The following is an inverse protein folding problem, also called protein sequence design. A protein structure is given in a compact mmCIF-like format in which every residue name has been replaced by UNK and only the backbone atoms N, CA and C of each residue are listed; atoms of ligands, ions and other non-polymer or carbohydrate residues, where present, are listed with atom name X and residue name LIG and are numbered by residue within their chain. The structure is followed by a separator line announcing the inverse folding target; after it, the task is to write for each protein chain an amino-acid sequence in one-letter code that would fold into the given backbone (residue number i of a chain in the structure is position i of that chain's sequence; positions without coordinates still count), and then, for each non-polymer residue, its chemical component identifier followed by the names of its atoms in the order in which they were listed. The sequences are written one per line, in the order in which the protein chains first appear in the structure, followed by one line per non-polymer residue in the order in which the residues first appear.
data_IF_193197341949
#
_entry.id   IF_193197341949
#
_cell.length_a   1.000
_cell.length_b   1.000
_cell.length_c   1.000
_cell.angle_alpha   90.00
_cell.angle_beta   90.00
_cell.angle_gamma   90.00
#
_symmetry.space_group_name_H-M   'P 1'
#
loop_
_entity.id
_entity.type
_entity.pdbx_description
1 polymer ?
#
# COMPACT_ATOMS: atom_id res chain seq x y z
N UNK A 1 -3.82 -75.76 20.18
CA UNK A 1 -4.54 -74.39 18.87
C UNK A 1 -4.45 -73.18 20.24
N UNK A 2 -3.08 -72.57 20.49
CA UNK A 2 -3.13 -71.13 19.40
C UNK A 2 -3.91 -70.03 20.52
N UNK A 3 -3.68 -68.87 20.97
CA UNK A 3 -2.18 -68.45 20.52
C UNK A 3 -2.05 -67.56 21.31
N UNK A 4 -1.23 -66.93 22.20
CA UNK A 4 -0.91 -65.70 22.83
C UNK A 4 0.40 -65.14 22.83
N UNK A 5 0.68 -64.35 21.65
CA UNK A 5 1.72 -63.44 21.86
C UNK A 5 2.79 -62.23 22.06
N UNK A 6 3.36 -62.26 23.21
CA UNK A 6 4.13 -61.00 23.97
C UNK A 6 5.07 -61.27 24.10
N UNK A 7 6.11 -59.94 23.44
CA UNK A 7 7.73 -59.81 23.88
C UNK A 7 8.30 -59.66 22.55
N UNK A 8 9.56 -58.51 22.24
CA UNK A 8 10.61 -57.91 22.58
C UNK A 8 11.75 -58.43 22.40
N UNK A 9 12.42 -57.87 21.78
CA UNK A 9 14.16 -57.96 21.36
C UNK A 9 14.63 -56.81 20.98
N UNK A 10 15.60 -55.88 20.84
CA UNK A 10 17.06 -56.54 21.60
C UNK A 10 18.05 -56.57 20.52
N UNK A 11 18.88 -55.92 20.04
CA UNK A 11 20.36 -56.06 19.66
C UNK A 11 20.76 -55.09 19.00
N UNK A 12 22.09 -55.48 19.20
CA UNK A 12 23.31 -54.32 19.75
C UNK A 12 24.52 -54.09 18.70
N UNK A 13 25.21 -53.22 18.72
CA UNK A 13 25.99 -52.54 18.35
C UNK A 13 27.53 -53.53 17.53
N UNK A 14 27.66 -52.78 16.34
CA UNK A 14 29.48 -52.85 16.35
C UNK A 14 29.71 -51.81 15.25
N UNK A 15 31.24 -51.50 16.25
CA UNK A 15 32.43 -50.86 15.80
C UNK A 15 32.61 -51.22 14.75
N UNK A 16 33.07 -49.84 13.45
CA UNK A 16 34.39 -50.34 12.43
C UNK A 16 34.77 -48.88 12.36
N UNK A 17 36.27 -48.32 12.31
CA UNK A 17 37.10 -47.81 11.98
C UNK A 17 37.64 -47.95 10.96
N UNK A 18 37.73 -47.08 10.37
CA UNK A 18 38.83 -47.52 8.71
C UNK A 18 39.26 -46.22 8.12
N UNK A 19 40.35 -45.65 8.65
CA UNK A 19 40.67 -44.62 7.67
C UNK A 19 40.72 -44.38 5.93
N UNK A 20 40.72 -43.82 5.11
CA UNK A 20 41.64 -42.76 4.16
C UNK A 20 41.53 -41.73 4.22
N UNK A 21 42.71 -41.75 3.54
CA UNK A 21 43.77 -40.64 3.36
C UNK A 21 43.73 -40.30 1.33
N UNK A 22 43.04 -39.07 1.08
CA UNK A 22 42.92 -38.99 -0.61
C UNK A 22 42.26 -38.12 -0.71
N UNK A 23 43.24 -37.03 -0.99
CA UNK A 23 43.38 -36.08 -2.35
C UNK A 23 42.44 -34.90 -2.85
N UNK A 24 42.13 -33.96 -3.44
CA UNK A 24 41.80 -33.44 -4.56
C UNK A 24 41.85 -31.98 -4.16
N UNK A 25 42.50 -31.02 -4.80
CA UNK A 25 42.12 -29.43 -5.52
C UNK A 25 40.83 -29.32 -5.99
N UNK A 26 39.92 -28.02 -5.98
CA UNK A 26 39.64 -27.24 -6.75
C UNK A 26 38.83 -26.26 -6.11
N UNK A 27 39.23 -24.84 -5.98
CA UNK A 27 39.05 -24.27 -7.54
C UNK A 27 37.69 -23.55 -7.50
N UNK A 28 37.23 -22.95 -7.49
CA UNK A 28 35.86 -22.14 -7.22
C UNK A 28 35.16 -20.89 -6.34
N UNK A 29 34.94 -19.84 -6.89
CA UNK A 29 34.00 -19.16 -6.74
C UNK A 29 33.47 -17.98 -5.40
N UNK A 30 33.81 -17.02 -6.47
CA UNK A 30 33.60 -15.62 -5.33
C UNK A 30 32.04 -15.56 -4.91
N UNK A 31 31.93 -15.29 -4.04
CA UNK A 31 30.25 -15.40 -2.91
C UNK A 31 30.03 -13.76 -3.16
N UNK A 32 29.64 -12.80 -4.33
CA UNK A 32 29.21 -11.89 -3.85
C UNK A 32 27.78 -11.75 -3.35
N UNK A 33 27.96 -11.10 -1.91
CA UNK A 33 27.00 -10.85 -1.37
C UNK A 33 26.51 -9.73 -1.84
N UNK A 34 25.33 -10.13 -3.08
CA UNK A 34 24.11 -9.29 -3.51
C UNK A 34 23.28 -9.22 -2.60
N UNK A 35 24.03 -7.88 -1.71
CA UNK A 35 23.08 -6.74 -1.04
C UNK A 35 21.69 -6.20 -1.79
N UNK A 36 20.92 -7.03 -1.47
CA UNK A 36 19.06 -6.66 -2.58
C UNK A 36 18.49 -5.97 -1.56
N UNK A 37 19.25 -5.16 -0.57
CA UNK A 37 18.50 -4.15 0.10
C UNK A 37 18.45 -2.87 -0.67
N UNK A 38 18.66 -2.43 -1.47
CA UNK A 38 19.19 -1.07 -1.56
C UNK A 38 18.14 -0.22 -3.40
N UNK A 39 17.23 -0.88 -3.39
CA UNK A 39 16.50 -0.13 -4.81
C UNK A 39 15.00 0.35 -4.63
N UNK A 40 14.63 0.58 -3.77
CA UNK A 40 13.51 1.01 -3.47
C UNK A 40 13.55 2.62 -2.65
N UNK A 41 14.70 2.87 -1.99
CA UNK A 41 14.90 4.12 -1.48
C UNK A 41 14.45 5.56 -2.08
N UNK A 42 14.99 5.62 -3.54
CA UNK A 42 15.39 6.74 -4.17
C UNK A 42 14.01 7.38 -4.76
N UNK A 43 13.30 7.27 -3.70
CA UNK A 43 11.32 8.20 -4.09
C UNK A 43 10.96 8.70 -3.13
N UNK A 44 11.49 8.25 -1.89
CA UNK A 44 10.67 8.61 0.14
C UNK A 44 11.47 9.91 0.31
N UNK A 45 11.20 10.92 0.17
CA UNK A 45 12.12 12.28 0.77
C UNK A 45 11.30 11.83 2.27
N UNK A 46 12.37 12.14 3.61
CA UNK A 46 12.27 12.41 4.86
C UNK A 46 12.24 13.51 4.97
N UNK A 47 11.17 14.13 5.40
CA UNK A 47 10.82 15.63 5.80
C UNK A 47 10.81 15.86 6.67
N UNK A 48 10.48 15.25 8.28
CA UNK A 48 11.30 15.60 9.60
C UNK A 48 11.20 14.06 10.38
N UNK A 49 11.89 14.23 11.80
CA UNK A 49 11.78 13.24 12.81
C UNK A 49 11.72 13.19 13.99
N UNK A 50 10.73 12.63 14.37
CA UNK A 50 10.74 12.96 15.97
C UNK A 50 11.41 11.51 16.75
N UNK A 51 11.79 11.53 18.02
CA UNK A 51 12.22 10.48 18.60
C UNK A 51 11.51 9.99 20.14
N UNK A 52 10.99 9.18 20.58
CA UNK A 52 10.28 9.46 21.93
C UNK A 52 11.13 7.98 22.44
N UNK A 53 11.39 8.20 23.31
CA UNK A 53 11.94 7.11 24.90
C UNK A 53 11.21 7.39 25.35
N UNK A 54 10.08 6.14 25.91
CA UNK A 54 8.77 5.52 26.43
C UNK A 54 9.43 4.44 27.46
N UNK A 55 9.86 4.11 28.57
CA UNK A 55 9.64 2.95 29.44
C UNK A 55 11.13 2.19 28.23
N UNK A 56 11.12 0.98 28.02
CA UNK A 56 12.09 0.22 27.50
C UNK A 56 12.09 0.51 26.20
N UNK A 57 11.18 1.27 25.50
CA UNK A 57 11.12 1.29 24.06
C UNK A 57 11.38 2.79 23.53
N UNK A 58 11.44 2.52 22.06
CA UNK A 58 11.88 3.61 21.62
C UNK A 58 10.85 3.73 20.61
N UNK A 59 10.28 5.18 19.63
CA UNK A 59 9.28 5.56 19.07
C UNK A 59 9.80 6.32 17.86
N UNK A 60 10.04 5.98 16.75
CA UNK A 60 10.38 7.32 15.48
C UNK A 60 9.01 7.40 14.93
N UNK A 61 8.90 8.44 14.99
CA UNK A 61 7.65 9.09 14.12
C UNK A 61 8.25 10.31 13.25
N UNK A 62 8.61 9.63 11.51
CA UNK A 62 9.02 10.33 10.71
C UNK A 62 7.69 10.53 9.02
N UNK A 63 7.95 11.90 9.20
CA UNK A 63 7.30 12.86 8.28
C UNK A 63 7.53 12.14 6.92
N UNK A 64 7.31 11.51 6.27
CA UNK A 64 7.73 11.46 5.04
C UNK A 64 6.66 11.60 3.80
N UNK A 65 7.54 11.77 2.48
CA UNK A 65 6.90 12.25 1.35
C UNK A 65 7.15 11.19 0.11
N UNK A 66 6.50 11.11 -0.70
CA UNK A 66 6.53 10.46 -2.12
C UNK A 66 5.44 10.62 -2.96
N UNK A 67 5.28 9.58 -4.06
CA UNK A 67 4.75 10.31 -5.24
C UNK A 67 3.02 9.99 -5.17
N UNK A 68 2.59 9.53 -4.13
CA UNK A 68 1.35 9.49 -3.60
C UNK A 68 1.18 10.27 -2.71
N UNK A 69 1.33 11.28 -2.19
CA UNK A 69 1.72 11.89 -0.84
C UNK A 69 2.68 11.71 0.32
N UNK A 70 1.93 13.05 1.53
CA UNK A 70 2.89 12.83 2.81
C UNK A 70 2.17 12.30 3.89
N UNK A 71 2.90 11.24 4.47
CA UNK A 71 2.55 10.03 5.58
C UNK A 71 3.27 10.48 6.69
N UNK A 72 2.91 9.58 7.69
CA UNK A 72 4.02 9.60 9.18
C UNK A 72 4.30 8.10 9.09
N UNK A 73 5.11 7.58 8.91
CA UNK A 73 5.46 6.49 9.48
C UNK A 73 5.99 6.31 10.98
N UNK A 74 5.29 5.28 11.42
CA UNK A 74 5.70 5.01 12.93
C UNK A 74 6.76 3.74 13.17
N UNK A 75 7.49 3.94 13.62
CA UNK A 75 8.62 2.72 13.82
C UNK A 75 8.56 2.49 15.76
N UNK A 76 8.23 1.48 16.35
CA UNK A 76 8.75 0.82 17.31
C UNK A 76 9.53 0.05 17.41
N UNK A 77 10.87 0.37 17.99
CA UNK A 77 11.97 -0.83 18.69
C UNK A 77 11.57 -0.88 19.98
N UNK A 78 11.11 -2.69 20.52
CA UNK A 78 10.88 -3.14 21.71
C UNK A 78 12.53 -3.39 22.12
N UNK A 79 11.87 -3.55 23.80
CA UNK A 79 13.56 -3.86 24.33
C UNK A 79 14.56 -5.24 24.14
N UNK A 80 13.65 -6.11 23.36
CA UNK A 80 14.17 -6.80 22.53
C UNK A 80 14.95 -6.89 21.88
N UNK A 81 14.91 -5.60 20.70
CA UNK A 81 15.50 -5.22 19.55
C UNK A 81 14.35 -5.34 18.11
N UNK A 82 13.19 -6.01 18.99
CA UNK A 82 12.23 -5.97 17.82
C UNK A 82 11.96 -4.70 17.12
N UNK A 83 11.67 -4.79 15.72
CA UNK A 83 10.97 -3.19 15.25
C UNK A 83 9.60 -4.03 14.29
N UNK A 84 8.85 -2.83 15.17
CA UNK A 84 7.31 -3.00 14.43
C UNK A 84 7.08 -1.65 13.73
N UNK A 85 6.46 -1.42 12.84
CA UNK A 85 5.32 -0.20 12.20
C UNK A 85 4.29 -0.35 11.49
N UNK A 86 3.90 1.23 12.19
CA UNK A 86 2.77 1.25 10.88
C UNK A 86 2.38 2.57 10.22
N UNK A 87 1.96 3.17 9.17
CA UNK A 87 1.91 4.30 8.37
C UNK A 87 1.06 4.56 8.46
N UNK A 88 0.74 5.92 8.89
CA UNK A 88 -0.66 6.81 8.82
C UNK A 88 -0.31 8.00 7.63
N UNK A 89 -1.42 8.18 7.13
CA UNK A 89 -1.61 9.16 6.12
C UNK A 89 -2.11 10.55 7.54
N UNK A 90 -1.55 11.92 7.42
CA UNK A 90 -2.04 12.95 8.04
C UNK A 90 -3.02 13.33 8.59
N UNK A 91 -4.08 13.14 7.46
CA UNK A 91 -5.48 13.14 8.44
C UNK A 91 -5.59 11.74 9.22
N UNK A 92 -5.36 10.57 8.88
CA UNK A 92 -5.91 9.48 10.22
C UNK A 92 -4.30 10.16 11.38
N UNK A 93 -3.24 10.68 11.17
CA UNK A 93 -2.43 11.01 12.31
C UNK A 93 -3.32 11.83 13.58
N UNK A 94 -4.13 12.70 12.45
CA UNK A 94 -5.15 13.68 13.27
C UNK A 94 -5.81 13.23 14.16
N UNK A 95 -6.87 12.32 13.45
CA UNK A 95 -7.99 11.34 14.06
C UNK A 95 -7.22 10.55 15.59
N UNK A 96 -6.04 10.10 15.06
CA UNK A 96 -5.30 9.36 16.37
C UNK A 96 -4.67 10.35 17.30
N UNK A 97 -4.27 11.24 17.16
CA UNK A 97 -4.07 12.29 17.93
C UNK A 97 -5.06 13.15 18.75
N UNK A 98 -6.47 12.97 18.12
CA UNK A 98 -7.50 13.54 18.86
C UNK A 98 -8.05 11.94 19.95
N UNK A 99 -7.74 10.83 19.37
CA UNK A 99 -8.23 9.84 20.15
C UNK A 99 -7.36 9.34 21.28
N UNK A 100 -6.06 9.73 21.17
CA UNK A 100 -5.03 9.80 22.15
C UNK A 100 -5.28 11.09 23.70
N UNK A 101 -5.93 11.62 23.25
CA UNK A 101 -6.57 12.82 24.47
C UNK A 101 -7.74 12.11 25.16
N UNK A 102 -8.58 11.20 24.29
CA UNK A 102 -9.82 10.45 24.84
C UNK A 102 -9.11 9.02 25.63
N UNK A 103 -8.22 8.80 25.31
CA UNK A 103 -7.46 7.32 25.90
C UNK A 103 -6.81 8.02 26.72
N UNK A 104 -5.89 9.10 26.70
CA UNK A 104 -5.09 9.80 28.48
C UNK A 104 -6.22 9.87 29.28
N UNK A 105 -7.70 10.58 28.73
CA UNK A 105 -8.50 10.82 30.22
C UNK A 105 -9.08 9.93 30.56
N UNK A 106 -9.35 8.74 29.59
CA UNK A 106 -9.40 7.53 30.39
C UNK A 106 -8.77 6.87 31.50
N UNK A 107 -7.37 6.78 31.04
CA UNK A 107 -6.22 6.40 31.72
C UNK A 107 -6.06 7.20 32.97
N UNK A 108 -6.56 8.11 33.28
CA UNK A 108 -6.24 8.93 34.28
C UNK A 108 -7.16 9.20 35.21
N UNK A 109 -8.28 8.46 34.78
CA UNK A 109 -9.70 7.98 35.59
C UNK A 109 -9.51 6.71 36.41
N UNK A 110 -8.58 5.91 35.58
CA UNK A 110 -8.50 4.18 35.89
C UNK A 110 -7.76 4.27 37.33
N UNK A 111 -8.06 3.65 38.17
CA UNK A 111 -7.74 3.45 39.71
C UNK A 111 -6.29 2.63 39.72
N UNK A 112 -5.69 2.09 40.23
CA UNK A 112 -4.24 1.46 40.56
C UNK A 112 -4.30 -0.07 39.65
N UNK A 113 -3.84 -0.61 38.50
CA UNK A 113 -4.02 -1.62 38.32
C UNK A 113 -4.19 -2.70 39.38
N UNK A 114 -5.06 -3.48 38.59
CA UNK A 114 -5.86 -4.77 39.49
C UNK A 114 -5.22 -6.10 39.26
N UNK A 115 -4.17 -6.79 39.59
CA UNK A 115 -3.89 -7.72 38.58
C UNK A 115 -4.68 -9.08 38.73
N UNK A 116 -5.65 -9.22 39.60
CA UNK A 116 -6.40 -10.46 39.75
C UNK A 116 -7.61 -10.36 39.39
N UNK A 117 -7.77 -9.05 38.41
CA UNK A 117 -9.26 -8.49 37.99
C UNK A 117 -8.95 -8.22 36.20
N UNK A 118 -8.36 -8.69 35.48
CA UNK A 118 -8.12 -8.08 34.20
C UNK A 118 -8.83 -8.50 33.37
N UNK A 119 -9.29 -8.35 32.40
CA UNK A 119 -10.62 -8.91 31.05
C UNK A 119 -9.46 -10.17 30.41
N UNK A 120 -10.69 -10.55 29.91
CA UNK A 120 -9.94 -11.96 29.06
C UNK A 120 -9.59 -11.74 27.87
N UNK A 121 -10.01 -10.80 27.43
CA UNK A 121 -9.30 -10.02 26.12
C UNK A 121 -8.38 -8.81 26.36
N UNK A 122 -7.97 -8.62 27.66
CA UNK A 122 -7.44 -7.39 28.71
C UNK A 122 -7.92 -6.03 27.68
N UNK A 123 -8.79 -5.75 27.00
CA UNK A 123 -9.24 -4.62 26.54
C UNK A 123 -10.16 -3.84 27.89
N UNK A 124 -9.60 -2.57 28.09
CA UNK A 124 -10.21 -1.60 28.82
C UNK A 124 -10.89 -0.42 28.00
N UNK A 125 -10.66 0.00 26.69
CA UNK A 125 -11.18 0.98 25.67
C UNK A 125 -11.11 0.48 24.43
N UNK A 126 -11.95 0.46 23.49
CA UNK A 126 -11.68 0.37 21.98
C UNK A 126 -11.94 1.62 21.46
N UNK A 127 -11.06 2.24 19.72
CA UNK A 127 -11.22 2.84 18.80
C UNK A 127 -11.56 2.35 17.55
N UNK A 128 -11.48 2.50 16.33
CA UNK A 128 -11.32 2.44 15.28
C UNK A 128 -11.37 3.67 14.47
N UNK A 129 -10.37 3.90 13.25
CA UNK A 129 -9.86 4.58 12.34
C UNK A 129 -9.84 3.94 10.89
N UNK A 130 -10.79 4.59 9.84
CA UNK A 130 -11.11 3.65 8.46
C UNK A 130 -10.05 4.56 7.76
N UNK A 131 -9.18 4.48 6.95
CA UNK A 131 -8.55 5.31 5.88
C UNK A 131 -8.37 4.15 4.22
N UNK A 132 -9.40 4.61 3.58
CA UNK A 132 -9.00 3.68 2.00
C UNK A 132 -9.68 2.18 2.79
N UNK A 133 -8.55 1.20 2.55
CA UNK A 133 -8.92 -0.17 2.46
C UNK A 133 -8.05 -0.71 3.72
N UNK A 134 -7.62 0.37 4.70
CA UNK A 134 -6.74 0.23 5.65
C UNK A 134 -8.10 0.44 7.18
N UNK A 135 -7.74 -0.19 7.98
CA UNK A 135 -8.79 -0.24 9.32
C UNK A 135 -7.31 0.13 10.33
N UNK A 136 -7.68 0.59 11.34
CA UNK A 136 -6.69 0.88 12.50
C UNK A 136 -7.59 0.79 13.63
N UNK A 137 -7.30 -0.63 14.69
CA UNK A 137 -7.66 -0.68 15.82
C UNK A 137 -6.76 -0.10 16.81
N UNK A 138 -8.04 0.56 17.71
CA UNK A 138 -6.95 1.28 18.90
C UNK A 138 -7.25 0.57 19.81
N UNK A 139 -6.63 -0.54 20.42
CA UNK A 139 -7.36 -0.79 22.08
C UNK A 139 -6.49 -0.46 23.19
N UNK A 140 -6.72 -0.27 24.14
CA UNK A 140 -5.91 0.04 25.73
C UNK A 140 -6.33 -0.89 26.20
N UNK A 141 -5.14 -1.62 26.48
CA UNK A 141 -5.46 -3.21 27.23
C UNK A 141 -4.67 -2.83 29.07
N UNK A 142 -4.79 -4.12 29.25
CA UNK A 142 -4.15 -4.40 30.93
C UNK A 142 -3.89 -5.80 30.69
N UNK A 143 -2.07 -6.06 31.04
CA UNK A 143 -1.66 -7.18 31.20
C UNK A 143 -1.09 -6.62 32.41
N UNK A 144 -0.04 -8.33 32.85
CA UNK A 144 0.76 -8.45 34.11
C UNK A 144 1.86 -7.34 34.28
N UNK A 145 2.39 -6.55 33.37
CA UNK A 145 3.20 -5.75 32.72
C UNK A 145 2.79 -4.21 33.12
N UNK A 146 1.26 -3.74 33.14
CA UNK A 146 0.66 -2.66 33.06
C UNK A 146 -0.44 -2.10 31.97
N UNK A 147 -0.14 -1.46 31.97
CA UNK A 147 -1.43 -0.58 30.69
C UNK A 147 -0.63 -0.24 29.49
N UNK A 148 -1.18 -0.78 27.99
CA UNK A 148 -0.60 0.34 26.96
C UNK A 148 -1.95 0.71 26.08
N UNK A 149 -1.56 1.08 25.24
CA UNK A 149 -2.35 1.35 23.55
C UNK A 149 -1.64 0.40 22.70
N UNK A 150 -2.45 -0.32 22.48
CA UNK A 150 -2.47 -1.56 20.67
C UNK A 150 -2.68 -0.41 19.96
N UNK A 151 -2.19 -0.53 18.78
CA UNK A 151 -2.28 0.40 17.41
C UNK A 151 -2.16 -0.60 16.42
N UNK A 152 -3.11 -1.25 15.58
CA UNK A 152 -3.21 -2.51 14.73
C UNK A 152 -3.39 -1.82 13.40
N UNK A 153 -3.02 -1.93 12.50
CA UNK A 153 -2.78 -1.61 10.90
C UNK A 153 -3.18 -3.13 10.60
N UNK A 154 -4.31 -2.64 9.29
CA UNK A 154 -5.11 -3.77 8.60
C UNK A 154 -5.34 -3.76 7.10
N UNK A 155 -5.32 -4.13 6.04
CA UNK A 155 -5.81 -3.95 5.25
C UNK A 155 -7.06 -4.74 4.79
N UNK A 156 -8.29 -4.26 4.41
CA UNK A 156 -9.57 -5.08 4.25
C UNK A 156 -8.96 -5.85 3.04
N UNK A 157 -9.24 -7.54 3.04
CA UNK A 157 -9.24 -8.30 2.26
C UNK A 157 -8.32 -9.50 2.50
N UNK A 158 -7.45 -9.45 4.14
CA UNK A 158 -6.27 -10.45 4.08
C UNK A 158 -4.69 -9.84 4.07
N UNK A 159 -4.86 -8.76 3.86
CA UNK A 159 -3.36 -8.29 3.41
C UNK A 159 -2.30 -7.88 5.07
N UNK A 160 -1.13 -7.84 4.70
CA UNK A 160 -0.25 -7.66 5.84
C UNK A 160 -0.78 -7.02 6.94
N UNK A 161 -0.76 -7.32 8.19
CA UNK A 161 -1.20 -7.02 9.71
C UNK A 161 -0.02 -6.38 9.95
N UNK A 162 -0.15 -5.21 10.64
CA UNK A 162 1.07 -4.59 11.33
C UNK A 162 0.90 -4.17 12.49
N UNK A 163 1.79 -3.89 13.82
CA UNK A 163 1.09 -3.62 15.28
C UNK A 163 2.13 -2.46 15.84
N UNK A 164 1.69 -1.65 16.76
CA UNK A 164 2.56 -1.07 17.72
C UNK A 164 2.04 -0.94 19.13
N UNK A 165 2.78 -0.95 20.31
CA UNK A 165 1.90 -1.25 21.48
C UNK A 165 3.24 -0.12 22.20
N UNK A 166 2.51 1.41 22.40
CA UNK A 166 2.91 2.58 23.21
C UNK A 166 2.20 2.07 24.80
N UNK A 167 3.00 2.21 25.96
CA UNK A 167 2.83 2.44 27.03
C UNK A 167 1.95 3.46 27.45
N UNK A 168 1.04 3.13 28.20
CA UNK A 168 -0.13 4.13 28.49
C UNK A 168 0.10 5.70 28.77
N UNK A 169 1.63 5.77 30.09
CA UNK A 169 1.97 6.91 30.59
C UNK A 169 2.97 7.69 29.32
N UNK A 170 3.23 7.02 28.07
CA UNK A 170 3.71 7.46 26.98
C UNK A 170 2.56 8.53 25.93
N UNK A 171 1.52 8.20 25.57
CA UNK A 171 0.16 8.65 25.00
C UNK A 171 0.41 10.18 24.92
N UNK A 172 0.29 10.72 26.08
CA UNK A 172 0.68 11.97 25.91
C UNK A 172 1.90 12.88 25.50
N UNK A 173 3.07 12.25 25.59
CA UNK A 173 4.17 12.63 24.61
C UNK A 173 4.23 12.34 23.18
N UNK A 174 3.32 10.94 22.47
CA UNK A 174 2.77 10.97 21.65
C UNK A 174 1.91 11.66 21.06
N UNK A 175 1.24 12.13 21.80
CA UNK A 175 0.16 13.10 21.32
C UNK A 175 1.01 14.48 21.12
N UNK A 176 1.44 14.95 21.67
CA UNK A 176 2.46 16.23 21.80
C UNK A 176 3.04 16.12 20.87
N UNK A 177 4.09 14.75 20.46
CA UNK A 177 4.94 14.91 19.09
C UNK A 177 3.94 14.68 17.39
N UNK A 178 3.08 14.49 17.66
CA UNK A 178 1.80 14.22 16.45
C UNK A 178 1.46 15.69 16.64
N UNK A 179 1.00 16.53 17.33
CA UNK A 179 0.44 17.99 17.60
C UNK A 179 1.66 18.64 16.84
N UNK A 180 2.80 18.45 16.74
CA UNK A 180 4.14 19.34 16.46
C UNK A 180 4.05 19.02 15.03
N UNK A 181 4.26 18.06 14.50
CA UNK A 181 4.24 16.99 13.32
C UNK A 181 2.94 17.70 12.25
N UNK A 182 1.64 17.79 13.07
CA UNK A 182 1.13 18.09 12.68
C UNK A 182 0.51 19.54 12.02
N UNK A 183 1.08 20.04 13.19
CA UNK A 183 1.37 21.74 13.16
C UNK A 183 2.04 22.19 11.95
N UNK A 184 2.91 21.61 11.97
CA UNK A 184 4.24 21.86 10.96
C UNK A 184 4.02 21.58 9.11
N UNK A 185 3.54 20.15 9.33
CA UNK A 185 2.94 19.82 7.91
C UNK A 185 1.92 19.66 7.36
N UNK A 186 0.55 19.90 8.36
CA UNK A 186 -0.69 19.78 8.07
C UNK A 186 -1.50 18.87 8.33
N UNK A 187 -3.07 18.89 8.23
CA UNK A 187 -3.55 17.56 8.58
C UNK A 187 -4.16 16.62 6.97
N UNK A 188 -3.50 17.50 5.55
CA UNK A 188 -3.99 16.98 4.22
C UNK A 188 -3.20 16.23 3.74
N UNK A 189 -2.94 15.06 3.37
CA UNK A 189 -2.70 13.65 3.17
C UNK A 189 -1.55 14.21 1.99
N UNK A 190 -1.79 15.13 1.33
CA UNK A 190 -0.81 15.34 0.54
C UNK A 190 -1.68 14.67 -0.96
N UNK A 191 -1.54 15.43 -2.47
CA UNK A 191 -2.01 14.93 -3.39
C UNK A 191 -2.40 16.05 -4.03
N UNK A 192 -2.53 16.05 -5.58
CA UNK A 192 -3.04 17.32 -6.68
C UNK A 192 -4.31 17.74 -5.63
N UNK A 193 -4.10 19.27 -5.49
CA UNK A 193 -5.07 20.14 -4.77
C UNK A 193 -5.51 21.34 -5.70
N UNK A 194 -5.81 20.79 -7.27
CA UNK A 194 -6.40 21.76 -8.07
C UNK A 194 -7.96 21.54 -8.43
N UNK A 195 -8.30 22.37 -9.16
CA UNK A 195 -9.73 21.75 -9.53
C UNK A 195 -9.87 20.58 -10.27
N UNK A 196 -9.87 19.04 -10.57
CA UNK A 196 -9.87 18.81 -11.45
C UNK A 196 -11.26 19.25 -12.73
N UNK A 197 -10.19 19.35 -13.87
CA UNK A 197 -11.03 20.19 -14.91
C UNK A 197 -12.36 18.86 -14.79
N UNK A 198 -13.50 19.74 -15.17
CA UNK A 198 -15.13 18.82 -15.43
C UNK A 198 -14.87 17.84 -16.41
N UNK A 199 -15.33 17.32 -16.11
CA UNK A 199 -15.54 15.87 -16.74
C UNK A 199 -16.46 16.06 -18.37
N UNK A 200 -15.66 15.55 -19.26
CA UNK A 200 -16.31 15.61 -20.55
C UNK A 200 -17.06 15.19 -21.32
N UNK A 201 -18.13 14.88 -21.63
CA UNK A 201 -18.86 13.50 -22.44
C UNK A 201 -19.22 13.86 -24.45
N UNK A 202 -19.64 12.67 -24.47
CA UNK A 202 -19.44 13.09 -26.19
C UNK A 202 -20.57 12.05 -26.66
N UNK A 203 -21.62 11.90 -27.52
CA UNK A 203 -23.01 10.93 -27.80
C UNK A 203 -22.14 10.88 -28.75
N UNK A 204 -22.39 9.45 -29.43
CA UNK A 204 -22.16 8.90 -30.93
C UNK A 204 -23.37 7.99 -31.36
N UNK A 205 -24.23 8.08 -32.22
CA UNK A 205 -25.01 7.03 -32.08
C UNK A 205 -26.07 6.85 -30.45
N UNK A 206 -26.04 5.59 -30.48
CA UNK A 206 -26.72 5.34 -28.92
C UNK A 206 -26.13 4.88 -28.18
N UNK A 207 -24.98 5.71 -27.94
CA UNK A 207 -23.51 5.86 -27.04
C UNK A 207 -23.53 7.25 -27.07
N UNK A 208 -22.55 6.82 -25.36
CA UNK A 208 -22.05 8.21 -24.33
C UNK A 208 -21.09 7.49 -23.85
N UNK A 209 -20.03 8.31 -24.39
CA UNK A 209 -18.77 8.24 -23.68
C UNK A 209 -18.37 9.41 -22.94
N UNK A 210 -17.97 8.92 -22.14
CA UNK A 210 -17.24 10.28 -20.54
C UNK A 210 -15.82 10.00 -20.30
N UNK A 211 -15.52 11.49 -20.22
CA UNK A 211 -14.28 11.84 -20.38
C UNK A 211 -14.02 12.17 -18.40
N UNK A 212 -14.18 11.55 -17.49
CA UNK A 212 -13.91 11.50 -16.07
C UNK A 212 -12.33 12.01 -15.94
N UNK A 213 -12.04 13.04 -14.65
CA UNK A 213 -10.53 13.46 -14.42
C UNK A 213 -11.40 12.98 -12.67
N UNK A 214 -10.35 11.68 -12.47
CA UNK A 214 -10.28 11.59 -11.20
C UNK A 214 -9.35 11.21 -10.32
N UNK A 215 -9.08 11.23 -8.93
CA UNK A 215 -7.97 10.97 -8.23
C UNK A 215 -8.12 10.05 -7.66
N UNK A 216 -7.16 9.23 -7.10
CA UNK A 216 -6.85 8.13 -6.05
C UNK A 216 -5.87 8.15 -5.46
N UNK A 217 -5.43 7.59 -4.21
CA UNK A 217 -4.04 6.62 -3.79
C UNK A 217 -3.15 6.23 -5.00
N UNK A 218 -3.18 6.17 -5.90
CA UNK A 218 -2.18 6.17 -7.20
C UNK A 218 -2.15 7.12 -7.80
N UNK A 219 -2.52 8.20 -7.99
CA UNK A 219 -2.04 9.49 -8.48
C UNK A 219 -3.72 10.01 -9.49
N UNK A 220 -3.54 10.93 -9.93
CA UNK A 220 -4.44 11.88 -11.35
C UNK A 220 -4.95 9.98 -11.70
N UNK A 221 -6.04 10.73 -12.59
CA UNK A 221 -6.29 9.46 -14.09
C UNK A 221 -7.34 10.13 -14.77
N UNK A 222 -7.44 9.39 -15.84
CA UNK A 222 -8.77 10.03 -16.56
C UNK A 222 -9.41 8.69 -16.57
N UNK A 223 -10.83 8.45 -16.01
CA UNK A 223 -11.65 7.25 -16.79
C UNK A 223 -12.89 7.76 -18.25
N UNK A 224 -11.99 6.87 -18.65
CA UNK A 224 -13.15 6.86 -20.18
C UNK A 224 -14.39 5.44 -19.96
N UNK A 225 -15.84 6.23 -19.88
CA UNK A 225 -16.84 5.23 -20.00
C UNK A 225 -17.31 5.51 -20.90
N UNK A 226 -17.69 4.05 -22.00
CA UNK A 226 -18.64 4.12 -22.53
C UNK A 226 -20.05 3.44 -22.08
N UNK A 227 -20.74 4.25 -22.34
CA UNK A 227 -22.71 4.16 -21.85
C UNK A 227 -23.50 3.58 -23.13
N UNK A 228 -24.23 2.06 -22.90
CA UNK A 228 -25.38 2.11 -24.14
C UNK A 228 -26.50 1.59 -23.13
N UNK A 229 -27.66 1.98 -22.98
CA UNK A 229 -28.59 1.50 -22.45
C UNK A 229 -28.33 1.27 -21.25
N UNK A 230 -28.21 -0.14 -20.80
CA UNK A 230 -28.03 -0.21 -19.25
C UNK A 230 -26.69 -0.96 -19.18
N UNK A 231 -25.65 -0.76 -20.22
CA UNK A 231 -24.03 -1.66 -20.47
C UNK A 231 -23.09 -0.50 -20.40
N UNK A 232 -22.41 -0.70 -18.95
CA UNK A 232 -21.51 0.51 -19.05
C UNK A 232 -20.30 -0.38 -18.79
N UNK A 233 -18.98 0.16 -20.06
CA UNK A 233 -18.15 -0.15 -19.65
C UNK A 233 -16.86 0.75 -19.76
N UNK A 234 -15.35 0.69 -19.21
CA UNK A 234 -14.67 1.85 -18.81
C UNK A 234 -13.51 1.58 -18.63
N UNK A 235 -12.60 2.53 -18.87
CA UNK A 235 -11.01 2.37 -19.04
C UNK A 235 -10.77 3.05 -18.07
N UNK A 236 -9.48 2.88 -17.39
CA UNK A 236 -8.85 3.76 -16.34
C UNK A 236 -7.33 4.24 -16.84
N UNK A 237 -6.31 5.34 -17.58
CA UNK A 237 -5.77 6.19 -18.04
C UNK A 237 -4.65 7.00 -16.75
N UNK A 238 -3.73 6.17 -16.18
CA UNK A 238 -3.20 7.18 -15.15
C UNK A 238 -2.72 8.53 -15.95
N UNK A 239 -2.36 9.62 -15.56
CA UNK A 239 -2.02 10.97 -15.97
C UNK A 239 -0.98 10.91 -16.78
N UNK A 240 0.43 10.30 -16.36
CA UNK A 240 1.74 9.84 -16.70
C UNK A 240 1.86 9.22 -18.07
N UNK A 241 0.77 8.95 -18.81
CA UNK A 241 0.43 8.21 -19.50
C UNK A 241 -0.23 8.98 -20.76
N UNK A 242 -0.88 10.06 -20.31
CA UNK A 242 -1.79 10.73 -21.58
C UNK A 242 -1.11 10.81 -22.81
N UNK A 243 0.16 11.85 -22.74
CA UNK A 243 0.88 12.21 -24.15
C UNK A 243 0.94 11.21 -24.85
N UNK A 244 1.71 9.80 -24.10
CA UNK A 244 1.72 8.77 -25.27
C UNK A 244 0.67 7.88 -25.71
N UNK A 245 -0.09 7.95 -24.88
CA UNK A 245 -1.85 7.46 -25.47
C UNK A 245 -2.94 8.93 -26.38
N UNK A 246 -2.44 10.16 -26.63
CA UNK A 246 -2.69 10.93 -27.68
C UNK A 246 -1.70 10.80 -28.48
N UNK A 247 -0.84 10.76 -28.81
CA UNK A 247 0.09 10.15 -29.73
C UNK A 247 -0.36 9.51 -30.58
N UNK A 248 -0.70 8.20 -30.22
CA UNK A 248 -1.22 6.88 -30.46
C UNK A 248 -2.39 7.65 -31.39
N UNK A 249 -3.10 7.81 -30.61
CA UNK A 249 -4.67 8.18 -31.41
C UNK A 249 -4.09 9.28 -32.26
N UNK A 250 -3.08 9.72 -32.52
CA UNK A 250 -3.05 11.15 -32.97
C UNK A 250 -2.40 10.08 -34.71
N UNK A 251 -2.07 9.47 -34.27
CA UNK A 251 -0.74 8.90 -35.48
C UNK A 251 -2.02 7.96 -36.07
N UNK A 252 -2.60 7.25 -35.32
CA UNK A 252 -3.91 6.42 -36.23
C UNK A 252 -5.23 7.61 -36.95
N UNK A 253 -5.46 8.63 -36.80
CA UNK A 253 -5.87 9.53 -37.23
C UNK A 253 -5.03 9.69 -38.55
N UNK A 254 -3.74 10.23 -38.12
CA UNK A 254 -3.45 10.57 -39.42
C UNK A 254 -3.35 9.46 -40.94
N UNK A 255 -3.48 8.12 -40.03
CA UNK A 255 -3.15 7.01 -40.90
C UNK A 255 -4.35 7.02 -41.83
N UNK A 256 -5.26 6.76 -40.88
CA UNK A 256 -6.84 6.59 -41.68
C UNK A 256 -7.60 8.00 -42.54
N UNK A 257 -7.01 9.47 -42.51
CA UNK A 257 -7.08 10.46 -43.57
C UNK A 257 -6.55 10.25 -44.72
N UNK A 258 -5.16 9.23 -44.70
CA UNK A 258 -4.19 8.99 -45.97
C UNK A 258 -4.66 8.10 -46.70
N UNK A 259 -5.55 6.44 -45.71
CA UNK A 259 -6.38 6.15 -46.42
C UNK A 259 -7.77 6.44 -47.21
N UNK A 260 -8.23 7.35 -46.67
CA UNK A 260 -9.87 7.88 -46.83
C UNK A 260 -9.09 8.92 -48.12
N UNK A 261 -8.07 9.55 -48.34
CA UNK A 261 -7.38 10.10 -49.23
C UNK A 261 -6.73 9.71 -50.87
N UNK A 262 -6.28 8.01 -50.48
CA UNK A 262 -5.96 7.70 -51.29
C UNK A 262 -7.39 6.70 -51.98
N UNK A 263 -8.47 6.21 -51.34
CA UNK A 263 -9.23 5.78 -51.62
C UNK A 263 -10.16 6.71 -52.31
N UNK A 264 -10.81 8.19 -52.06
CA UNK A 264 -10.94 8.74 -52.79
C UNK A 264 -10.38 9.13 -54.22
N UNK A 265 -8.79 9.14 -54.19
CA UNK A 265 -8.17 9.64 -55.74
C UNK A 265 -8.53 8.26 -56.32
N UNK A 266 -8.68 7.03 -55.77
CA UNK A 266 -8.68 5.69 -56.73
C UNK A 266 -9.66 5.39 -57.35
N UNK A 267 -11.03 5.64 -56.73
CA UNK A 267 -12.65 6.49 -57.45
C UNK A 267 -12.64 6.96 -58.78
N UNK A 268 -12.23 8.28 -58.41
CA UNK A 268 -11.88 9.40 -59.50
C UNK A 268 -11.58 9.11 -60.57
N UNK A 269 -10.26 7.59 -60.41
CA UNK A 269 -9.26 7.46 -61.39
C UNK A 269 -10.07 6.53 -62.43
N UNK A 270 -10.78 6.21 -61.53
CA UNK A 270 -11.34 4.56 -62.58
C UNK A 270 -13.19 5.19 -63.06
N UNK A 271 -13.79 6.50 -62.80
CA UNK A 271 -14.26 7.15 -62.97
C UNK A 271 -14.46 7.58 -64.41
N UNK A 272 -13.26 8.18 -64.40
CA UNK A 272 -12.84 9.24 -65.67
C UNK A 272 -12.32 8.05 -66.68
N UNK A 273 -11.78 7.19 -66.26
CA UNK A 273 -11.52 5.84 -67.50
C UNK A 273 -12.62 5.02 -67.99
N UNK A 274 -13.69 5.16 -67.30
CA UNK A 274 -14.90 4.60 -67.91
C UNK A 274 -15.76 5.48 -68.81
N UNK A 275 -15.84 7.10 -68.65
CA UNK A 275 -16.04 8.19 -69.51
C UNK A 275 -15.81 8.29 -70.94
N UNK A 276 -13.65 7.67 -70.76
CA UNK A 276 -13.18 7.92 -72.12
C UNK A 276 -14.04 6.60 -73.27
N UNK A 277 -13.74 5.64 -72.71
CA UNK A 277 -14.43 4.34 -73.20
C UNK A 277 -16.05 4.41 -73.60
N UNK A 278 -16.67 5.06 -73.27
CA UNK A 278 -17.99 5.20 -74.14
C UNK A 278 -18.31 6.21 -74.46
N UNK A 279 -17.23 6.76 -75.25
CA UNK A 279 -17.92 8.51 -75.89
C UNK A 279 -16.51 7.40 -77.36
N UNK A 280 -16.34 6.68 -77.20
CA UNK A 280 -15.52 6.00 -78.67
C UNK A 280 -16.09 4.82 -79.59
N UNK A 281 -17.60 4.42 -79.39
CA UNK A 281 -18.20 4.02 -80.26
C UNK A 281 -19.44 4.61 -80.79
#
# INVERSE_FOLDING_TARGET
MSDTGSGHDGGAQKDYSQKMDGGGVLGGGGSGDFDSGQQSQQTEQELATKMLQIQSKRFYLDVKQNRRGRFIKVAEIGADGRRSQIFLALSTAAEFRDHLSTFSDYYASLGPPNPDNVPEDGKLKSEMMIKDNRRYYLDLKENVRGRFLRVSQTITRGGPRSQIAIPAQGMIEFRDALTDLLEEFGTNDGGYKGELPEGRHMRVDNKNFYFDIGQNSRGIYMRVSEVKSNFRTAITVPEKCWSRFRDILTDYCDKMKKTSESTTSSITADNTLQKQTSNNM
#
